data_IF_260546818574
#
_entry.id   IF_260546818574
#
_cell.length_a   1.000
_cell.length_b   1.000
_cell.length_c   1.000
_cell.angle_alpha   90.00
_cell.angle_beta   90.00
_cell.angle_gamma   90.00
#
_symmetry.space_group_name_H-M   'P 1'
#
loop_
_entity.id
_entity.type
_entity.pdbx_description
1 polymer ?
#
# COMPACT_ATOMS: atom_id res chain seq x y z
N UNK A 1 -27.87 1.45 -22.32
CA UNK A 1 -26.96 0.59 -22.87
C UNK A 1 -25.58 0.68 -21.64
N UNK A 2 -24.77 -0.24 -21.67
CA UNK A 2 -23.70 -0.10 -20.50
C UNK A 2 -22.15 -0.31 -21.57
N UNK A 3 -21.88 0.47 -21.25
CA UNK A 3 -20.10 0.96 -21.94
C UNK A 3 -19.62 -0.62 -22.08
N UNK A 4 -18.70 -1.07 -22.78
CA UNK A 4 -18.27 -2.53 -22.76
C UNK A 4 -16.57 -1.83 -21.83
N UNK A 5 -16.42 -2.67 -20.94
CA UNK A 5 -15.18 -3.15 -20.00
C UNK A 5 -14.22 -3.43 -21.29
N UNK A 6 -13.01 -3.22 -20.72
CA UNK A 6 -11.48 -3.05 -21.49
C UNK A 6 -10.61 -4.06 -20.73
N UNK A 7 -9.97 -4.84 -20.95
CA UNK A 7 -8.90 -6.08 -20.43
C UNK A 7 -7.52 -4.81 -20.72
N UNK A 8 -6.64 -4.73 -19.75
CA UNK A 8 -5.54 -4.11 -19.33
C UNK A 8 -4.59 -4.15 -20.75
N UNK A 9 -4.73 -5.11 -21.20
CA UNK A 9 -4.07 -4.62 -22.89
C UNK A 9 -4.91 -3.53 -23.77
N UNK A 10 -6.21 -3.33 -23.81
CA UNK A 10 -6.93 -2.97 -24.42
C UNK A 10 -6.78 -0.90 -23.67
N UNK A 11 -6.02 -1.25 -22.78
CA UNK A 11 -5.89 0.32 -22.17
C UNK A 11 -4.91 1.05 -22.90
N UNK A 12 -5.40 2.43 -23.09
CA UNK A 12 -4.64 3.51 -23.53
C UNK A 12 -3.66 3.86 -22.85
N UNK A 13 -2.19 4.32 -23.38
CA UNK A 13 -0.89 4.53 -22.80
C UNK A 13 -1.52 5.59 -21.70
N UNK A 14 -2.16 6.76 -21.28
CA UNK A 14 -2.49 7.62 -20.33
C UNK A 14 -3.13 6.58 -18.98
N UNK A 15 -4.07 5.99 -19.68
CA UNK A 15 -4.65 4.86 -18.79
C UNK A 15 -3.84 3.87 -18.38
N UNK A 16 -2.85 3.27 -18.82
CA UNK A 16 -1.83 2.26 -17.83
C UNK A 16 -0.65 3.91 -17.14
N UNK A 17 -0.49 4.68 -17.60
CA UNK A 17 0.41 5.78 -16.99
C UNK A 17 -0.49 6.08 -15.18
N UNK A 18 -2.21 6.40 -15.47
CA UNK A 18 -2.13 6.94 -13.93
C UNK A 18 -2.74 5.75 -13.65
N UNK A 19 -2.58 4.19 -13.82
CA UNK A 19 -2.83 3.23 -12.99
C UNK A 19 -1.76 3.14 -12.22
N UNK A 20 -0.40 3.34 -13.05
CA UNK A 20 0.79 3.23 -12.32
C UNK A 20 0.96 4.53 -11.52
N UNK A 21 0.82 5.56 -11.90
CA UNK A 21 0.88 6.55 -10.70
C UNK A 21 0.19 6.55 -9.42
N UNK A 22 -0.90 6.01 -9.72
CA UNK A 22 -1.80 5.07 -8.08
C UNK A 22 -1.11 4.44 -7.63
N UNK A 23 -0.04 2.86 -8.20
CA UNK A 23 0.68 2.01 -7.27
C UNK A 23 1.07 3.04 -6.57
N UNK A 24 2.30 4.20 -7.57
CA UNK A 24 3.66 4.61 -6.60
C UNK A 24 3.11 5.16 -5.48
N UNK A 25 1.56 6.16 -5.85
CA UNK A 25 1.42 6.80 -4.73
C UNK A 25 0.51 6.29 -3.61
N UNK A 26 0.06 4.81 -3.78
CA UNK A 26 -0.28 4.69 -2.90
C UNK A 26 1.08 3.95 -1.76
N UNK A 27 2.21 3.41 -2.39
CA UNK A 27 3.79 3.13 -2.13
C UNK A 27 4.02 4.24 -1.58
N UNK A 28 4.20 5.75 -1.80
CA UNK A 28 4.71 7.05 -1.13
C UNK A 28 3.12 7.17 0.49
N UNK A 29 2.47 6.95 0.47
CA UNK A 29 1.34 6.96 1.42
C UNK A 29 1.60 5.89 2.46
N UNK A 30 1.77 5.28 2.06
CA UNK A 30 1.95 4.06 2.92
C UNK A 30 4.10 4.42 4.03
N UNK A 31 4.66 4.58 3.46
CA UNK A 31 5.48 5.44 3.80
C UNK A 31 5.36 6.65 4.92
N UNK A 32 4.77 7.61 4.27
CA UNK A 32 4.20 8.40 4.81
C UNK A 32 3.56 8.10 6.51
N UNK A 33 3.21 6.91 6.47
CA UNK A 33 1.58 6.96 7.48
C UNK A 33 2.97 5.79 8.43
N UNK A 34 4.36 5.61 8.25
CA UNK A 34 4.82 4.34 8.92
C UNK A 34 6.09 6.02 9.60
N UNK A 35 5.94 6.94 8.97
CA UNK A 35 7.31 8.33 9.40
C UNK A 35 6.43 8.89 10.35
N UNK A 36 5.03 9.08 10.38
CA UNK A 36 3.88 10.06 10.90
C UNK A 36 4.21 9.85 12.45
N UNK A 37 4.04 8.43 13.10
CA UNK A 37 4.74 8.02 14.63
C UNK A 37 6.31 8.34 14.82
N UNK A 38 7.06 8.05 13.82
CA UNK A 38 8.25 8.23 13.80
C UNK A 38 8.67 9.68 14.11
N UNK A 39 8.33 10.76 13.34
CA UNK A 39 8.42 12.37 13.45
C UNK A 39 7.51 12.85 14.48
N UNK A 40 6.61 12.26 15.32
CA UNK A 40 5.86 13.09 16.30
C UNK A 40 5.94 11.92 17.44
N UNK A 41 7.18 11.26 17.82
CA UNK A 41 6.83 10.26 18.70
C UNK A 41 7.34 11.36 19.82
N UNK A 42 7.78 12.24 19.74
CA UNK A 42 8.49 13.38 21.15
C UNK A 42 7.02 13.88 21.51
N UNK A 43 6.04 14.11 20.64
CA UNK A 43 5.00 14.40 21.15
C UNK A 43 3.72 13.63 21.66
N UNK A 44 3.97 12.28 21.38
CA UNK A 44 3.24 11.91 21.31
C UNK A 44 3.36 10.60 22.91
N UNK A 45 4.35 10.16 22.80
CA UNK A 45 5.39 10.25 24.55
C UNK A 45 5.09 11.39 25.23
N UNK A 46 5.17 12.86 25.21
CA UNK A 46 4.81 13.29 26.46
C UNK A 46 3.50 13.56 26.45
N UNK A 47 2.48 13.37 25.57
CA UNK A 47 1.14 13.48 25.58
C UNK A 47 0.38 12.19 26.67
N UNK A 48 0.92 10.71 26.36
CA UNK A 48 0.69 9.60 26.62
C UNK A 48 1.58 8.97 27.68
N UNK A 49 2.91 9.34 27.87
CA UNK A 49 3.69 8.86 29.54
C UNK A 49 4.33 8.19 28.34
N UNK A 50 4.85 7.40 27.60
CA UNK A 50 5.25 6.40 26.89
C UNK A 50 6.95 6.77 26.74
N UNK A 51 7.52 5.63 27.34
CA UNK A 51 9.35 5.53 27.27
C UNK A 51 9.83 5.23 25.66
N UNK A 52 11.16 5.13 25.61
CA UNK A 52 11.38 5.01 24.75
C UNK A 52 11.63 3.24 24.30
N UNK A 53 11.73 2.79 25.31
CA UNK A 53 11.46 0.89 25.21
C UNK A 53 9.85 0.65 24.82
N UNK A 54 9.26 1.15 25.05
CA UNK A 54 7.54 0.95 24.77
C UNK A 54 7.35 1.38 22.67
N UNK A 55 8.38 2.65 22.47
CA UNK A 55 7.92 3.00 21.26
C UNK A 55 8.75 1.54 20.45
N UNK A 56 10.22 1.09 20.70
CA UNK A 56 10.84 -0.48 20.75
C UNK A 56 9.95 -1.53 20.26
N UNK A 57 9.43 -1.32 21.38
CA UNK A 57 8.32 -2.47 21.60
C UNK A 57 7.07 -2.62 20.32
N UNK A 58 6.43 -1.29 20.70
CA UNK A 58 5.41 -0.92 19.32
C UNK A 58 6.14 -1.28 17.75
N UNK A 59 7.15 -1.14 17.91
CA UNK A 59 8.25 -1.40 16.66
C UNK A 59 8.36 -2.50 15.94
N UNK A 60 8.29 -3.65 17.25
CA UNK A 60 8.59 -4.78 17.07
C UNK A 60 6.80 -5.54 16.49
N UNK A 61 6.34 -5.02 17.39
CA UNK A 61 4.88 -5.88 17.18
C UNK A 61 4.25 -5.47 15.95
N UNK A 62 4.55 -3.97 15.75
CA UNK A 62 4.35 -3.66 14.26
C UNK A 62 4.85 -5.04 13.19
N UNK A 63 5.53 -5.24 13.01
CA UNK A 63 6.69 -6.10 12.58
C UNK A 63 6.56 -7.60 12.42
N UNK A 64 6.25 -7.90 13.58
CA UNK A 64 5.56 -8.86 14.05
C UNK A 64 4.26 -9.04 13.01
N UNK A 65 3.21 -8.43 13.68
CA UNK A 65 1.51 -8.80 12.66
C UNK A 65 1.86 -8.31 10.82
N UNK A 66 3.02 -7.70 10.56
CA UNK A 66 3.41 -7.75 9.43
C UNK A 66 3.76 -8.87 8.73
N UNK A 67 4.98 -9.54 9.38
CA UNK A 67 5.44 -10.80 9.31
C UNK A 67 4.47 -12.05 9.19
N UNK A 68 3.10 -12.07 10.21
CA UNK A 68 2.45 -13.12 10.23
C UNK A 68 1.80 -13.08 9.14
N UNK A 69 1.27 -11.84 8.53
CA UNK A 69 0.37 -11.68 7.73
C UNK A 69 0.63 -11.91 6.30
N UNK A 70 1.95 -11.63 5.66
CA UNK A 70 2.58 -12.37 5.11
C UNK A 70 2.53 -13.37 4.39
N UNK A 71 2.39 -15.06 5.38
CA UNK A 71 1.85 -15.87 5.31
C UNK A 71 0.74 -15.69 4.43
N UNK A 72 -0.11 -15.19 4.53
CA UNK A 72 -1.60 -14.81 3.94
C UNK A 72 -1.90 -14.23 2.26
N UNK A 73 -1.16 -13.24 2.52
CA UNK A 73 -1.64 -11.88 1.77
C UNK A 73 -1.43 -12.27 0.60
N UNK A 74 -0.58 -13.12 -0.20
CA UNK A 74 0.06 -13.55 -1.33
C UNK A 74 -1.53 -14.01 -1.78
N UNK A 75 -1.81 -15.28 -1.32
CA UNK A 75 -3.20 -16.14 -1.70
C UNK A 75 -4.21 -14.93 -1.73
N UNK A 76 -4.49 -14.13 -0.67
CA UNK A 76 -5.69 -13.40 -1.02
C UNK A 76 -5.45 -12.08 -1.63
N UNK A 77 -4.74 -11.88 -2.35
CA UNK A 77 -4.24 -11.09 -3.56
C UNK A 77 -4.72 -11.98 -4.35
N UNK A 78 -4.48 -12.87 -4.90
CA UNK A 78 -4.71 -13.89 -5.76
C UNK A 78 -6.20 -14.08 -5.86
N UNK A 79 -6.96 -14.19 -4.60
CA UNK A 79 -8.38 -14.54 -5.00
C UNK A 79 -9.10 -13.76 -5.28
N UNK A 80 -8.93 -12.60 -4.49
CA UNK A 80 -9.56 -11.10 -4.90
C UNK A 80 -9.18 -10.22 -6.23
N UNK A 81 -8.00 -10.66 -6.57
CA UNK A 81 -7.63 -10.15 -7.87
C UNK A 81 -7.24 -8.47 -7.43
N UNK A 82 -6.33 -7.88 -8.24
CA UNK A 82 -6.00 -6.69 -8.44
C UNK A 82 -7.15 -5.50 -8.28
N UNK A 83 -7.95 -5.85 -9.12
CA UNK A 83 -8.99 -4.56 -8.93
C UNK A 83 -9.70 -4.51 -7.56
N UNK A 84 -9.60 -5.37 -6.53
CA UNK A 84 -10.35 -5.71 -5.23
C UNK A 84 -9.10 -5.60 -4.57
N UNK A 85 -8.15 -6.60 -4.29
CA UNK A 85 -7.20 -6.22 -3.39
C UNK A 85 -6.60 -5.04 -3.11
N UNK A 86 -6.70 -4.31 -3.97
CA UNK A 86 -5.73 -2.90 -3.89
C UNK A 86 -6.50 -1.84 -2.71
N UNK A 87 -7.39 -1.42 -3.32
CA UNK A 87 -8.34 -0.33 -2.68
C UNK A 87 -8.58 -0.84 -1.45
N UNK A 88 -8.96 -2.39 -1.29
CA UNK A 88 -9.34 -3.17 0.13
C UNK A 88 -8.29 -3.11 1.29
N UNK A 89 -6.86 -3.50 0.87
CA UNK A 89 -5.93 -3.02 1.28
C UNK A 89 -5.56 -2.04 1.63
N UNK A 90 -5.46 -0.91 0.86
CA UNK A 90 -5.45 0.50 1.47
C UNK A 90 -5.94 0.98 2.33
N UNK A 91 -7.94 0.63 1.85
CA UNK A 91 -8.54 1.18 3.06
C UNK A 91 -8.39 0.52 4.37
N UNK A 92 -8.07 -0.27 4.53
CA UNK A 92 -7.64 -1.66 5.39
C UNK A 92 -6.93 -0.87 6.28
N UNK A 93 -5.43 -0.50 5.48
CA UNK A 93 -4.59 0.60 6.43
C UNK A 93 -4.82 1.91 6.85
N UNK A 94 -5.69 2.15 5.84
CA UNK A 94 -5.99 3.30 6.04
C UNK A 94 -6.49 3.83 7.31
N UNK A 95 -7.89 3.08 7.85
CA UNK A 95 -8.71 2.77 9.01
C UNK A 95 -7.90 3.21 9.75
N UNK A 96 -6.86 1.26 9.99
CA UNK A 96 -6.08 1.22 11.04
C UNK A 96 -5.33 2.24 11.59
N UNK A 97 -4.76 3.20 10.21
CA UNK A 97 -3.66 4.56 10.32
C UNK A 97 -4.57 5.53 11.28
N UNK A 98 -6.00 5.87 10.83
CA UNK A 98 -6.62 6.94 11.12
C UNK A 98 -7.24 6.40 12.87
N UNK A 99 -7.23 4.99 13.03
CA UNK A 99 -7.79 4.85 14.27
C UNK A 99 -6.49 5.21 15.68
N UNK A 100 -5.58 5.35 14.77
CA UNK A 100 -4.04 6.34 16.18
C UNK A 100 -4.73 7.26 16.59
N UNK A 101 -5.46 7.91 16.14
CA UNK A 101 -5.72 9.34 16.55
C UNK A 101 -6.74 9.10 17.48
N UNK A 102 -7.02 8.21 17.49
CA UNK A 102 -8.31 7.69 18.91
C UNK A 102 -7.83 7.32 20.18
N UNK A 103 -6.11 6.68 20.30
CA UNK A 103 -5.91 6.13 20.93
C UNK A 103 -5.32 6.62 22.00
N UNK A 104 -5.67 6.27 23.69
CA UNK A 104 -5.63 7.10 24.29
C UNK A 104 -4.30 6.83 25.32
N UNK A 105 -4.07 5.14 25.39
CA UNK A 105 -2.87 4.31 25.46
C UNK A 105 -1.80 3.37 25.12
N UNK A 106 -0.66 3.20 25.48
CA UNK A 106 0.38 2.31 24.89
C UNK A 106 -0.57 1.00 24.20
N UNK A 107 -1.51 0.29 25.24
CA UNK A 107 -1.58 -0.82 24.99
C UNK A 107 -2.54 -0.63 23.48
N UNK A 108 -3.25 0.37 23.53
CA UNK A 108 -4.70 0.51 22.49
C UNK A 108 -3.93 1.09 20.80
N UNK A 109 -2.16 1.62 21.25
CA UNK A 109 -1.65 1.99 20.39
C UNK A 109 -1.01 1.20 19.30
N UNK A 110 -0.37 0.22 20.20
CA UNK A 110 0.58 -1.41 20.35
C UNK A 110 -0.43 -2.30 19.13
N UNK A 111 -2.06 -2.30 19.81
CA UNK A 111 -2.80 -3.25 19.00
C UNK A 111 -3.63 -2.62 17.91
N UNK A 112 -3.71 -1.38 17.43
CA UNK A 112 -3.90 -0.94 16.61
C UNK A 112 -2.62 -0.79 15.69
N UNK A 113 -1.63 -1.11 15.55
CA UNK A 113 -0.17 -0.56 14.76
C UNK A 113 0.15 -2.18 15.03
N UNK A 114 -0.31 -2.99 15.58
CA UNK A 114 -0.69 -4.71 14.72
C UNK A 114 -1.50 -4.71 13.91
N UNK A 115 -2.55 -3.92 14.29
CA UNK A 115 -3.51 -4.39 13.13
C UNK A 115 -3.13 -3.58 11.91
N UNK A 116 -2.80 -2.67 11.62
CA UNK A 116 -1.58 -1.62 10.68
C UNK A 116 -0.91 -2.35 10.02
N UNK A 117 0.30 -3.11 10.67
CA UNK A 117 1.27 -4.08 10.22
C UNK A 117 0.31 -4.99 9.44
N UNK A 118 -0.66 -5.63 9.79
CA UNK A 118 -1.38 -7.17 9.29
C UNK A 118 -1.67 -6.24 8.24
N UNK A 119 -2.23 -5.58 7.87
CA UNK A 119 -3.39 -4.91 6.91
C UNK A 119 -2.34 -4.47 5.77
N UNK A 120 -1.10 -3.56 5.92
CA UNK A 120 -0.21 -3.45 5.10
C UNK A 120 0.91 -3.93 4.58
N UNK A 121 0.19 -5.40 5.32
CA UNK A 121 1.38 -6.56 4.29
C UNK A 121 0.72 -7.03 2.98
N UNK A 122 -0.34 -6.39 2.77
CA UNK A 122 -1.40 -6.76 1.38
C UNK A 122 -0.88 -5.87 0.46
N UNK A 123 0.07 -4.60 0.37
CA UNK A 123 0.48 -3.74 -0.45
C UNK A 123 1.32 -4.48 -1.32
N UNK A 124 3.00 -5.08 -0.14
CA UNK A 124 4.00 -5.51 -1.63
C UNK A 124 3.18 -6.50 -2.85
N UNK A 125 2.35 -7.57 -2.07
CA UNK A 125 1.83 -8.35 -3.18
C UNK A 125 1.14 -7.81 -4.36
N UNK A 126 0.20 -6.96 -3.84
CA UNK A 126 -0.79 -6.21 -5.04
C UNK A 126 0.13 -5.12 -5.70
N UNK A 127 1.13 -4.13 -5.43
CA UNK A 127 2.08 -3.66 -6.19
C UNK A 127 2.88 -4.34 -6.83
N UNK A 128 3.40 -5.65 -6.63
CA UNK A 128 4.12 -6.25 -7.89
C UNK A 128 3.12 -6.87 -8.58
N UNK A 129 1.31 -7.17 -8.56
CA UNK A 129 0.67 -7.47 -9.25
C UNK A 129 0.25 -6.55 -10.25
N UNK A 130 0.21 -5.59 -9.75
CA UNK A 130 -0.60 -4.58 -10.71
C UNK A 130 0.38 -3.87 -11.21
N UNK A 131 1.62 -3.70 -10.88
CA UNK A 131 2.83 -4.01 -12.08
C UNK A 131 3.04 -4.33 -13.16
N UNK A 132 3.11 -5.61 -12.84
CA UNK A 132 3.13 -6.84 -13.79
C UNK A 132 1.98 -6.77 -14.72
N UNK A 133 0.73 -6.29 -13.87
CA UNK A 133 -0.30 -6.54 -15.17
C UNK A 133 -1.09 -5.09 -15.89
N UNK A 134 -0.28 -3.94 -15.55
CA UNK A 134 -0.45 -2.67 -15.98
C UNK A 134 1.06 -2.30 -17.07
N UNK A 135 1.95 -3.01 -16.54
CA UNK A 135 3.39 -2.43 -17.63
C UNK A 135 3.71 -3.45 -18.72
N UNK A 136 4.07 -3.31 -19.45
CA UNK A 136 5.07 -4.27 -20.63
C UNK A 136 6.15 -4.92 -20.23
N UNK A 137 6.28 -6.34 -20.42
CA UNK A 137 7.24 -7.27 -19.81
C UNK A 137 8.55 -6.00 -20.05
N UNK A 138 9.32 -5.37 -20.77
CA UNK A 138 10.68 -5.06 -20.96
C UNK A 138 10.33 -3.41 -19.85
N UNK A 139 9.56 -2.85 -19.36
CA UNK A 139 9.22 -1.66 -18.70
C UNK A 139 8.80 -1.81 -17.28
N UNK A 140 8.58 -3.69 -16.93
CA UNK A 140 8.47 -4.12 -15.63
C UNK A 140 9.24 -3.09 -14.42
N UNK A 141 10.47 -3.59 -14.87
CA UNK A 141 12.33 -3.39 -14.13
C UNK A 141 11.98 -1.93 -13.73
N UNK A 142 11.95 -1.23 -14.71
CA UNK A 142 12.10 0.49 -14.48
C UNK A 142 10.76 0.57 -13.91
N UNK A 143 9.83 0.07 -14.02
CA UNK A 143 8.71 0.54 -13.48
C UNK A 143 8.98 0.34 -11.87
N UNK A 144 9.49 -0.42 -10.87
CA UNK A 144 9.88 -1.01 -9.82
C UNK A 144 10.70 0.33 -9.65
N UNK A 145 11.97 0.25 -9.92
CA UNK A 145 13.17 1.32 -10.45
C UNK A 145 12.30 2.84 -9.87
N UNK A 146 11.67 3.00 -10.50
CA UNK A 146 10.64 4.04 -10.73
C UNK A 146 9.61 4.66 -9.50
N UNK A 147 9.33 3.14 -9.07
CA UNK A 147 8.48 3.26 -7.76
C UNK A 147 9.59 3.39 -6.46
N UNK A 148 10.39 2.85 -6.62
CA UNK A 148 11.56 2.85 -5.34
C UNK A 148 11.90 3.80 -5.37
N UNK A 149 12.17 5.16 -6.16
CA UNK A 149 12.83 6.03 -6.34
C UNK A 149 11.47 7.71 -5.51
N UNK A 150 10.38 7.20 -6.40
CA UNK A 150 9.65 7.58 -6.02
C UNK A 150 9.54 7.66 -4.29
N UNK A 151 9.54 6.46 -4.11
CA UNK A 151 9.18 6.00 -2.22
C UNK A 151 10.39 7.23 -1.46
N UNK A 152 11.30 6.49 -2.86
CA UNK A 152 12.55 7.35 -1.48
C UNK A 152 12.29 9.04 -1.40
N UNK A 153 12.04 9.48 -2.75
CA UNK A 153 11.67 10.90 -2.22
C UNK A 153 10.16 11.08 -1.29
N UNK A 154 9.24 10.38 -1.57
CA UNK A 154 8.73 10.42 -0.23
C UNK A 154 9.19 10.39 1.11
N UNK A 155 10.04 9.70 1.56
CA UNK A 155 10.47 9.07 2.72
C UNK A 155 11.47 11.02 3.44
N UNK A 156 12.00 11.96 2.04
CA UNK A 156 12.88 12.39 2.22
C UNK A 156 11.71 13.60 2.47
N UNK A 157 10.70 13.87 1.68
CA UNK A 157 9.78 15.01 2.07
C UNK A 157 8.75 14.73 3.38
N UNK A 158 8.07 13.66 3.36
CA UNK A 158 7.60 13.71 4.46
C UNK A 158 7.80 13.72 5.86
N UNK A 159 9.19 13.67 6.38
CA UNK A 159 9.23 14.22 7.78
C UNK A 159 9.39 16.42 7.56
N UNK A 160 9.68 16.42 6.62
CA UNK A 160 9.71 18.21 6.42
C UNK A 160 7.87 18.77 6.39
N UNK A 161 6.88 17.64 5.55
CA UNK A 161 5.60 18.02 5.56
C UNK A 161 4.75 17.32 7.15
N UNK A 162 5.22 16.41 7.95
CA UNK A 162 4.62 15.88 8.82
C UNK A 162 4.31 16.94 9.94
N UNK A 163 5.50 17.34 10.32
CA UNK A 163 4.82 18.32 11.24
C UNK A 163 4.25 20.32 10.81
N UNK A 164 4.45 20.22 9.87
CA UNK A 164 3.90 21.33 9.34
C UNK A 164 1.89 20.78 9.40
N UNK A 165 1.61 19.65 8.73
CA UNK A 165 0.50 19.31 9.18
C UNK A 165 -0.09 19.19 10.56
N UNK A 166 0.68 18.83 11.84
CA UNK A 166 0.55 18.42 13.19
C UNK A 166 0.32 19.77 13.57
N UNK A 167 0.83 20.67 13.35
CA UNK A 167 0.43 22.38 13.61
C UNK A 167 -0.75 22.73 13.09
N UNK A 168 -1.42 22.78 12.05
CA UNK A 168 -2.41 22.61 11.90
C UNK A 168 -3.54 21.98 12.49
N UNK A 169 -3.33 20.43 12.78
CA UNK A 169 -4.50 19.68 13.06
C UNK A 169 -4.12 18.70 14.67
N UNK A 170 -2.96 19.06 15.04
CA UNK A 170 -2.61 18.37 15.82
C UNK A 170 -2.19 16.83 15.01
N UNK A 171 -1.15 16.14 16.92
CA UNK A 171 -0.60 14.67 16.00
C UNK A 171 -1.54 13.76 15.95
N UNK A 172 -2.96 13.72 16.38
CA UNK A 172 -4.35 13.22 16.39
C UNK A 172 -4.68 13.13 15.13
N UNK A 173 -4.96 14.32 14.48
CA UNK A 173 -5.59 15.02 13.39
C UNK A 173 -4.91 14.62 12.02
N UNK A 174 -3.25 14.24 12.23
CA UNK A 174 -2.55 13.78 11.65
C UNK A 174 -2.46 12.66 10.93
N UNK A 175 -2.65 11.63 11.79
CA UNK A 175 -3.16 10.28 11.73
C UNK A 175 -4.43 10.04 10.92
N UNK A 176 -5.70 10.85 11.23
CA UNK A 176 -6.77 11.01 10.53
C UNK A 176 -6.76 11.53 9.26
N UNK A 177 -6.22 12.53 9.25
CA UNK A 177 -5.52 13.47 8.06
C UNK A 177 -4.80 12.02 7.09
N UNK A 178 -3.93 11.53 7.25
CA UNK A 178 -2.78 10.61 5.87
C UNK A 178 -3.89 9.72 6.14
N UNK A 179 -4.57 8.71 6.91
CA UNK A 179 -5.95 8.00 6.71
C UNK A 179 -6.83 8.34 5.98
N UNK A 180 -7.28 9.35 6.21
CA UNK A 180 -8.17 9.63 5.34
C UNK A 180 -8.01 10.10 3.68
N UNK A 181 -6.40 10.24 3.34
CA UNK A 181 -5.95 10.34 2.00
C UNK A 181 -5.55 9.04 0.97
N UNK A 182 -5.91 8.07 1.99
CA UNK A 182 -5.58 6.86 1.33
C UNK A 182 -6.81 6.44 1.56
N UNK A 183 -8.08 6.77 1.86
CA UNK A 183 -9.50 6.10 1.82
C UNK A 183 -9.68 7.22 0.56
N UNK A 184 -9.36 8.37 0.33
CA UNK A 184 -9.78 9.01 -0.94
C UNK A 184 -9.37 8.24 -1.93
N UNK A 185 -7.46 7.93 -2.11
CA UNK A 185 -6.80 6.74 -3.14
C UNK A 185 -7.59 5.85 -2.89
N UNK A 186 -8.26 5.01 -2.02
CA UNK A 186 -9.10 3.88 -2.51
C UNK A 186 -10.37 3.95 -3.38
N UNK A 187 -11.06 5.07 -3.18
CA UNK A 187 -11.79 5.97 -4.09
C UNK A 187 -11.83 5.98 -5.83
N UNK A 188 -10.33 6.87 -5.50
CA UNK A 188 -10.01 7.01 -7.13
C UNK A 188 -9.48 5.92 -7.43
N UNK A 189 -9.00 4.62 -6.96
CA UNK A 189 -8.70 3.42 -7.74
C UNK A 189 -10.00 2.57 -8.16
N UNK A 190 -11.23 2.59 -6.90
CA UNK A 190 -12.57 2.11 -7.84
C UNK A 190 -13.18 2.71 -9.09
N UNK A 191 -13.21 3.65 -9.13
CA UNK A 191 -13.48 4.47 -9.83
C UNK A 191 -12.64 4.22 -11.25
N UNK A 192 -11.34 4.74 -11.32
CA UNK A 192 -10.53 4.50 -12.08
C UNK A 192 -10.34 3.14 -13.31
N UNK A 193 -10.40 2.11 -12.11
CA UNK A 193 -10.68 0.54 -12.79
C UNK A 193 -12.04 -0.18 -12.48
N UNK A 194 -13.06 0.71 -12.38
CA UNK A 194 -15.05 0.19 -12.92
C UNK A 194 -14.40 -0.13 -14.22
N UNK A 195 -14.17 -0.10 -15.04
CA UNK A 195 -14.02 -0.77 -16.35
C UNK A 195 -13.06 -1.62 -16.88
N UNK A 196 -11.83 -1.78 -15.85
CA UNK A 196 -11.03 -2.44 -16.38
C UNK A 196 -11.18 -3.45 -15.68
N UNK A 197 -10.73 -4.79 -17.15
CA UNK A 197 -10.52 -6.09 -16.11
C UNK A 197 -9.42 -6.44 -16.03
N UNK A 198 -8.55 -6.99 -15.25
CA UNK A 198 -7.46 -7.66 -15.17
C UNK A 198 -7.37 -9.00 -15.06
N UNK A 199 -6.81 -9.35 -16.50
CA UNK A 199 -6.58 -10.85 -16.46
C UNK A 199 -6.01 -10.87 -15.93
N UNK A 200 -5.89 -13.00 -15.46
CA UNK A 200 -4.75 -13.06 -14.79
C UNK A 200 -4.04 -13.81 -15.86
N UNK A 201 -2.52 -13.45 -15.04
CA UNK A 201 -1.41 -13.81 -16.21
C UNK A 201 -1.58 -15.48 -16.66
N UNK A 202 -1.29 -15.45 -18.40
CA UNK A 202 -1.81 -16.47 -18.82
C UNK A 202 -0.60 -17.50 -18.38
N UNK A 203 -1.16 -18.64 -17.84
CA UNK A 203 -0.07 -19.63 -17.79
C UNK A 203 0.93 -19.86 -19.13
N UNK A 204 2.18 -20.29 -18.44
CA UNK A 204 3.45 -20.05 -18.78
C UNK A 204 2.64 -21.56 -19.87
N UNK A 205 3.01 -21.06 -21.73
CA UNK A 205 2.64 -22.47 -22.60
C UNK A 205 4.03 -23.10 -21.74
N UNK A 206 4.03 -24.13 -21.59
CA UNK A 206 5.00 -24.62 -21.57
C UNK A 206 5.46 -24.89 -22.82
N UNK A 207 6.08 -24.40 -23.74
CA UNK A 207 6.51 -25.07 -25.32
C UNK A 207 6.74 -26.18 -25.20
N UNK A 208 5.67 -27.47 -26.10
CA UNK A 208 6.20 -28.68 -25.89
C UNK A 208 7.22 -28.86 -26.02
N UNK A 209 7.34 -29.88 -24.97
CA UNK A 209 8.93 -30.86 -24.99
C UNK A 209 9.71 -31.24 -26.74
N UNK A 210 10.43 -30.30 -27.12
CA UNK A 210 11.02 -30.82 -28.08
C UNK A 210 11.13 -32.10 -28.46
N UNK A 211 10.59 -32.00 -29.86
CA UNK A 211 10.21 -34.03 -30.65
C UNK A 211 11.74 -34.64 -30.73
N UNK A 212 11.58 -35.69 -29.08
CA UNK A 212 12.34 -36.72 -28.91
C UNK A 212 12.52 -37.59 -30.40
N UNK A 213 13.21 -36.78 -31.38
CA UNK A 213 13.12 -37.79 -32.37
C UNK A 213 15.01 -38.31 -32.23
N UNK A 214 15.42 -39.16 -31.48
CA UNK A 214 16.62 -40.16 -31.47
C UNK A 214 16.48 -41.36 -32.56
N UNK A 215 15.79 -40.99 -33.80
CA UNK A 215 15.73 -42.11 -34.80
C UNK A 215 17.80 -42.28 -35.53
#
# INVERSE_FOLDING_TARGET
MTKPTKTVAQLSARARALLFALVVTAGILNLVDRQIISVLKPIIATDLGWSDDDYGTLAAWFQGGAAFAFLFTGWIVDKLGVKWANPIGVAAWSIAAMAHGWARSMTEFVMIRVSLGATEAMGTPTGIKTIASVLPKNWRSSGFGATNAANSIGAILAPLAIPGVALLVGWRGTFVAAGALGLVWAAVWLVATRRVTFSPPRPVETDAAPPTDYG
#
